data_IF_609041491842
#
_entry.id   IF_609041491842
#
_cell.length_a   1.000
_cell.length_b   1.000
_cell.length_c   1.000
_cell.angle_alpha   90.00
_cell.angle_beta   90.00
_cell.angle_gamma   90.00
#
_symmetry.space_group_name_H-M   'P 1'
#
loop_
_entity.id
_entity.type
_entity.pdbx_description
1 polymer ?
#
# COMPACT_ATOMS: atom_id res chain seq x y z
N UNK A 1 -18.67 8.38 -0.80
CA UNK A 1 -18.51 8.22 -1.93
C UNK A 1 -18.57 7.68 -3.05
N UNK A 2 -18.44 7.38 -4.30
CA UNK A 2 -19.16 6.17 -4.83
C UNK A 2 -17.53 5.41 -5.66
N UNK A 3 -17.43 3.97 -5.16
CA UNK A 3 -16.59 3.04 -5.20
C UNK A 3 -16.33 2.70 -6.81
N UNK A 4 -15.23 1.80 -7.08
CA UNK A 4 -14.71 1.63 -8.39
C UNK A 4 -15.69 0.46 -9.26
N UNK A 5 -16.93 0.18 -8.89
CA UNK A 5 -18.19 -0.34 -9.11
C UNK A 5 -18.92 0.72 -9.75
N UNK A 6 -19.26 1.79 -9.27
CA UNK A 6 -19.97 3.07 -10.04
C UNK A 6 -19.89 3.34 -11.17
N UNK A 7 -20.18 3.04 -12.29
CA UNK A 7 -20.49 4.09 -13.49
C UNK A 7 -20.02 5.49 -13.34
N UNK A 8 -18.84 5.88 -13.60
CA UNK A 8 -18.58 7.41 -13.52
C UNK A 8 -17.70 7.83 -14.49
N UNK A 9 -17.97 9.13 -15.09
CA UNK A 9 -17.48 9.95 -15.63
C UNK A 9 -15.82 9.49 -15.82
N UNK A 10 -14.72 8.90 -16.38
CA UNK A 10 -13.69 8.73 -15.81
C UNK A 10 -12.78 10.22 -16.26
N UNK A 11 -13.55 11.30 -16.87
CA UNK A 11 -13.04 12.64 -17.19
C UNK A 11 -13.05 13.58 -15.65
N UNK A 12 -13.97 13.48 -15.61
CA UNK A 12 -14.78 13.97 -14.33
C UNK A 12 -14.53 13.26 -12.81
N UNK A 13 -13.81 11.99 -12.75
CA UNK A 13 -13.78 11.78 -11.35
C UNK A 13 -13.13 12.10 -10.26
N UNK A 14 -11.85 12.75 -10.86
CA UNK A 14 -10.92 13.45 -9.67
C UNK A 14 -10.89 14.64 -9.98
N UNK A 15 -10.96 15.74 -9.15
CA UNK A 15 -11.16 16.95 -9.00
C UNK A 15 -9.98 17.54 -9.63
N UNK A 16 -9.95 18.40 -10.83
CA UNK A 16 -9.59 19.48 -11.37
C UNK A 16 -9.34 20.36 -10.37
N UNK A 17 -7.62 20.06 -9.94
CA UNK A 17 -6.84 21.01 -8.75
C UNK A 17 -6.08 22.08 -9.61
N UNK A 18 -6.23 23.29 -8.85
CA UNK A 18 -5.01 24.29 -9.02
C UNK A 18 -4.04 23.77 -7.93
N UNK A 19 -3.11 23.13 -8.37
CA UNK A 19 -1.98 22.28 -7.67
C UNK A 19 -0.93 23.86 -7.61
N UNK A 20 -0.66 24.09 -6.34
CA UNK A 20 0.36 25.77 -6.07
C UNK A 20 1.47 24.84 -6.44
N UNK A 21 2.67 25.46 -6.95
CA UNK A 21 3.78 25.02 -7.35
C UNK A 21 5.04 24.45 -5.61
N UNK A 22 4.74 23.47 -5.75
CA UNK A 22 6.22 22.90 -4.71
C UNK A 22 6.89 22.28 -4.66
N UNK A 23 7.72 22.43 -4.35
CA UNK A 23 8.82 21.50 -4.50
C UNK A 23 9.53 21.02 -3.15
N UNK A 24 9.82 19.61 -2.84
CA UNK A 24 10.47 19.11 -1.71
C UNK A 24 12.16 18.55 -2.18
N UNK A 25 12.71 18.22 -1.09
CA UNK A 25 14.27 18.04 -1.14
C UNK A 25 13.57 16.17 -1.26
N UNK A 26 14.68 15.60 -2.56
CA UNK A 26 14.46 14.11 -2.83
C UNK A 26 14.86 13.25 -1.12
N UNK A 27 13.82 12.36 -1.00
CA UNK A 27 12.23 11.23 -1.43
C UNK A 27 11.37 12.19 -1.77
N UNK A 28 11.19 13.50 -1.07
CA UNK A 28 9.80 13.91 -0.68
C UNK A 28 8.61 12.87 -0.20
N UNK A 29 7.66 13.66 0.54
CA UNK A 29 6.87 13.10 1.09
C UNK A 29 5.46 13.58 0.77
N UNK A 30 4.21 12.49 0.94
CA UNK A 30 3.28 12.97 0.22
C UNK A 30 2.12 13.07 1.12
N UNK A 31 2.47 13.16 2.48
CA UNK A 31 1.93 13.70 3.74
C UNK A 31 2.28 15.41 3.36
N UNK A 32 3.46 15.60 2.95
CA UNK A 32 3.75 17.13 2.33
C UNK A 32 2.71 18.08 1.68
N UNK A 33 2.14 16.91 0.39
CA UNK A 33 1.78 17.88 -0.54
C UNK A 33 0.12 18.20 -0.25
N UNK A 34 0.57 19.17 -1.40
CA UNK A 34 -0.61 20.46 -0.94
C UNK A 34 -1.17 20.07 -2.58
N UNK A 35 -2.35 19.73 -2.84
CA UNK A 35 -3.63 18.74 -1.93
C UNK A 35 -2.41 17.61 -1.67
N UNK A 36 -3.43 16.70 -1.07
CA UNK A 36 -2.96 15.03 -0.42
C UNK A 36 -2.76 14.37 -1.70
N UNK A 37 -2.41 13.45 -2.59
CA UNK A 37 -2.67 12.75 -3.30
C UNK A 37 -3.84 11.45 -2.85
N UNK A 38 -4.49 11.19 -3.48
CA UNK A 38 -5.15 10.26 -3.30
C UNK A 38 -5.36 8.96 -3.10
N UNK A 39 -4.83 7.84 -2.50
CA UNK A 39 -4.55 6.32 -2.86
C UNK A 39 -5.37 5.37 -2.93
N UNK A 40 -6.69 5.74 -2.93
CA UNK A 40 -8.10 4.87 -2.74
C UNK A 40 -8.00 4.52 -1.15
N UNK A 41 -7.48 5.26 0.10
CA UNK A 41 -7.46 4.84 1.46
C UNK A 41 -9.29 4.80 1.27
N UNK A 42 -10.01 5.63 0.71
CA UNK A 42 -11.46 5.65 1.02
C UNK A 42 -12.31 4.58 0.31
N UNK A 43 -11.62 4.74 -1.03
CA UNK A 43 -12.92 4.09 -2.68
C UNK A 43 -12.43 3.23 -2.74
N UNK A 44 -11.25 2.80 -2.40
CA UNK A 44 -11.03 1.15 -3.28
C UNK A 44 -11.53 0.42 -2.31
N UNK A 45 -12.56 -0.94 -2.83
CA UNK A 45 -13.12 -2.13 -1.84
C UNK A 45 -12.89 -3.08 -2.51
N UNK A 46 -11.81 -3.76 -1.47
CA UNK A 46 -11.07 -4.92 -1.85
C UNK A 46 -11.99 -6.55 -2.14
N UNK A 47 -12.05 -7.15 -2.80
CA UNK A 47 -12.41 -8.53 -2.89
C UNK A 47 -11.92 -10.07 -2.60
N UNK A 48 -11.08 -9.63 -1.46
CA UNK A 48 -10.03 -11.11 -1.39
C UNK A 48 -9.33 -12.11 -2.14
N UNK A 49 -8.85 -11.45 -3.50
CA UNK A 49 -8.74 -11.69 -4.52
C UNK A 49 -6.98 -12.32 -4.57
N UNK A 50 -6.53 -11.92 -3.14
CA UNK A 50 -5.21 -11.91 -3.16
C UNK A 50 -4.68 -12.62 -1.44
N UNK A 51 -6.40 -13.33 -1.29
CA UNK A 51 -6.43 -13.99 0.37
C UNK A 51 -5.29 -14.97 0.23
N UNK A 52 -4.22 -15.05 1.60
CA UNK A 52 -3.23 -16.67 1.51
C UNK A 52 -2.45 -15.65 0.92
N UNK A 53 -1.80 -14.47 0.13
CA UNK A 53 -0.53 -14.59 -0.73
C UNK A 53 0.15 -13.24 0.12
N UNK A 54 1.63 -13.45 -0.07
CA UNK A 54 2.31 -12.63 0.79
C UNK A 54 3.23 -11.35 -0.27
N UNK A 55 3.19 -10.24 -0.61
CA UNK A 55 4.07 -9.49 -1.31
C UNK A 55 5.03 -8.71 -0.64
N UNK A 56 5.88 -8.28 -1.66
CA UNK A 56 7.11 -7.61 -1.04
C UNK A 56 6.97 -5.53 -1.92
N UNK A 57 6.92 -5.19 -1.67
CA UNK A 57 6.03 -3.78 -2.11
C UNK A 57 7.30 -2.72 -2.27
N UNK A 58 7.82 -2.45 -3.01
CA UNK A 58 9.19 -1.24 -2.70
C UNK A 58 8.24 0.19 -3.12
N UNK A 59 8.92 0.97 -2.62
CA UNK A 59 8.55 2.38 -2.96
C UNK A 59 6.50 2.42 -2.39
N UNK A 60 6.29 1.87 -1.09
CA UNK A 60 5.09 1.50 -0.52
C UNK A 60 4.82 2.57 0.27
N UNK A 61 5.65 3.80 0.10
CA UNK A 61 4.96 4.95 1.45
C UNK A 61 4.65 6.01 0.72
N UNK A 62 4.54 5.98 -0.53
CA UNK A 62 3.99 7.24 -1.09
C UNK A 62 3.61 6.78 -2.60
N UNK A 63 2.58 7.45 -3.12
CA UNK A 63 2.24 7.63 -4.93
C UNK A 63 1.73 5.92 -4.67
N UNK A 64 1.80 5.31 -5.90
CA UNK A 64 1.48 4.39 -6.71
C UNK A 64 1.88 3.11 -5.69
N UNK A 65 2.96 2.86 -5.25
CA UNK A 65 3.45 2.07 -4.13
C UNK A 65 2.50 1.94 -2.93
N UNK A 66 2.25 3.41 -2.62
CA UNK A 66 0.90 2.89 -1.57
C UNK A 66 -0.28 2.66 -1.57
N UNK A 67 -0.42 3.37 -3.12
CA UNK A 67 -2.27 2.61 -3.79
C UNK A 67 -2.26 1.20 -3.89
N UNK A 68 -0.91 1.04 -4.14
CA UNK A 68 -0.82 -1.11 -4.43
C UNK A 68 -0.82 -1.83 -3.47
N UNK A 69 0.00 -1.15 -2.23
CA UNK A 69 0.30 -1.89 -0.71
C UNK A 69 -1.75 -1.56 -0.28
N UNK A 70 -2.61 -0.79 -0.21
CA UNK A 70 -3.90 -0.49 0.06
C UNK A 70 -4.36 -1.58 -0.59
N UNK A 71 -4.14 -1.47 -1.50
CA UNK A 71 -5.14 -2.94 -2.72
C UNK A 71 -5.42 -3.90 -3.08
N UNK A 72 -3.51 -4.21 -2.10
CA UNK A 72 -3.16 -5.73 -1.89
C UNK A 72 -3.98 -6.26 -0.39
N UNK A 73 -3.75 -5.05 0.29
CA UNK A 73 -4.11 -5.27 1.81
C UNK A 73 -5.40 -5.30 2.12
N UNK A 74 -6.41 -4.69 1.29
CA UNK A 74 -7.75 -4.74 1.52
C UNK A 74 -8.83 -5.53 1.48
N UNK A 75 -9.27 -5.87 2.36
CA UNK A 75 -10.22 -7.09 2.39
C UNK A 75 -11.54 -6.93 1.79
N UNK A 76 -12.61 -7.71 1.73
CA UNK A 76 -14.32 -7.19 1.35
C UNK A 76 -15.18 -6.46 1.90
N UNK A 77 -14.31 -6.43 3.63
CA UNK A 77 -15.32 -5.88 4.51
C UNK A 77 -14.83 -4.43 4.21
N UNK A 78 -15.88 -3.36 4.59
CA UNK A 78 -15.46 -1.74 4.44
C UNK A 78 -14.68 -0.89 5.28
N UNK A 79 -14.57 -1.68 6.54
CA UNK A 79 -14.39 -1.30 7.87
C UNK A 79 -13.11 -1.63 8.34
N UNK A 80 -11.59 -1.39 8.36
CA UNK A 80 -11.03 -1.37 8.94
C UNK A 80 -10.28 -0.30 8.98
N UNK A 81 -10.58 0.77 10.38
CA UNK A 81 -9.96 1.72 10.77
C UNK A 81 -8.58 1.86 11.02
N UNK A 82 -7.80 0.59 11.24
CA UNK A 82 -6.73 0.07 11.28
C UNK A 82 -5.42 0.49 9.76
N UNK A 83 -6.03 0.07 8.79
CA UNK A 83 -5.24 0.57 7.07
C UNK A 83 -5.04 2.11 7.12
N UNK A 84 -5.40 3.05 8.13
CA UNK A 84 -4.99 4.48 7.50
C UNK A 84 -3.61 4.68 8.23
N UNK A 85 -2.34 3.66 8.52
CA UNK A 85 -1.21 4.47 9.34
C UNK A 85 -0.17 3.53 8.46
N UNK A 86 0.10 3.46 6.76
CA UNK A 86 1.19 2.49 6.49
C UNK A 86 2.57 3.28 7.61
N UNK A 87 2.87 2.39 8.16
CA UNK A 87 4.47 3.07 8.73
C UNK A 87 5.49 1.79 8.94
N UNK A 88 5.05 0.16 8.69
CA UNK A 88 5.88 -0.88 8.72
C UNK A 88 5.85 -1.80 8.33
N UNK A 89 4.40 -2.74 8.98
CA UNK A 89 3.45 -3.82 8.56
C UNK A 89 2.31 -3.62 8.74
N UNK A 90 1.60 -4.22 7.23
CA UNK A 90 0.27 -4.28 7.10
C UNK A 90 0.01 -5.84 7.49
N UNK A 91 0.08 -6.39 8.69
CA UNK A 91 -0.47 -7.59 8.92
C UNK A 91 -2.52 -7.58 9.14
N UNK A 92 -3.15 -8.24 7.90
CA UNK A 92 -4.28 -8.98 8.24
C UNK A 92 -4.49 -10.12 7.89
N UNK A 93 -5.40 -11.09 8.64
CA UNK A 93 -4.99 -12.66 8.41
C UNK A 93 -4.90 -12.97 7.36
N UNK A 94 -5.00 -12.59 6.31
CA UNK A 94 -4.81 -12.27 4.34
C UNK A 94 -3.76 -12.21 3.79
N UNK A 95 -2.98 -11.08 4.63
CA UNK A 95 -2.26 -10.46 3.45
C UNK A 95 -0.65 -10.27 4.33
N UNK A 96 0.79 -10.37 3.66
CA UNK A 96 1.74 -10.00 4.37
C UNK A 96 2.25 -8.94 3.67
N UNK A 97 2.92 -7.96 3.92
CA UNK A 97 3.41 -7.03 2.85
C UNK A 97 4.49 -5.97 3.71
N UNK A 98 6.03 -6.54 3.01
CA UNK A 98 6.91 -5.30 3.58
C UNK A 98 7.41 -4.42 2.32
N UNK A 99 7.23 -3.36 3.11
CA UNK A 99 7.41 -2.09 2.19
C UNK A 99 8.90 -1.17 2.55
N UNK A 100 9.50 -1.28 1.37
CA UNK A 100 10.75 -0.70 1.10
C UNK A 100 11.00 0.40 0.35
N UNK A 101 11.93 1.55 1.25
CA UNK A 101 12.21 2.55 0.45
C UNK A 101 13.75 1.94 -1.20
N UNK A 102 12.75 2.21 -1.98
CA UNK A 102 13.97 2.22 -3.28
C UNK A 102 15.40 1.81 -2.93
N UNK A 103 15.85 0.61 -2.79
CA UNK A 103 17.51 0.65 -2.88
C UNK A 103 18.41 1.16 -3.81
N UNK A 104 19.34 1.46 -3.79
CA UNK A 104 19.99 2.04 -4.71
C UNK A 104 21.69 0.95 -4.33
N UNK A 105 21.31 0.08 -3.56
CA UNK A 105 22.62 -0.72 -3.54
C UNK A 105 21.95 -2.73 -3.69
N UNK A 106 22.90 -3.15 -4.73
CA UNK A 106 22.43 -4.74 -4.54
C UNK A 106 22.10 -5.08 -3.68
N UNK A 107 23.72 -5.03 -2.72
CA UNK A 107 23.81 -5.83 -1.55
C UNK A 107 22.37 -5.94 -0.40
N UNK A 108 21.87 -4.33 -0.25
CA UNK A 108 20.15 -4.32 0.53
C UNK A 108 18.95 -5.17 -0.63
N UNK A 109 19.26 -4.77 -1.46
CA UNK A 109 18.24 -5.75 -2.02
C UNK A 109 17.89 -7.28 -2.04
N UNK A 110 19.24 -7.78 -1.90
CA UNK A 110 19.11 -9.50 -1.35
C UNK A 110 18.91 -9.92 -0.23
N UNK A 111 19.69 -8.90 0.75
CA UNK A 111 19.40 -8.64 2.21
C UNK A 111 17.61 -8.25 2.71
N UNK A 112 17.14 -7.43 1.67
CA UNK A 112 15.43 -7.14 1.92
C UNK A 112 14.51 -8.48 1.34
N UNK A 113 14.84 -9.08 0.33
CA UNK A 113 14.45 -10.13 0.20
C UNK A 113 14.63 -11.35 0.58
N UNK A 114 15.87 -11.61 1.18
CA UNK A 114 16.16 -12.99 2.27
C UNK A 114 15.48 -12.89 3.61
N UNK A 115 15.11 -11.65 3.97
CA UNK A 115 14.39 -11.05 4.97
C UNK A 115 13.15 -10.80 4.45
N UNK A 116 12.41 -10.83 3.52
CA UNK A 116 10.98 -11.11 3.08
C UNK A 116 10.72 -13.04 3.07
N UNK A 117 11.68 -13.45 2.79
CA UNK A 117 11.41 -15.18 2.78
C UNK A 117 11.59 -15.28 4.12
N UNK A 118 12.56 -15.54 4.75
CA UNK A 118 12.53 -15.63 6.02
C UNK A 118 11.38 -15.49 6.79
N UNK A 119 10.86 -14.04 6.71
CA UNK A 119 9.45 -14.06 7.59
C UNK A 119 8.70 -14.30 7.24
N UNK A 120 8.33 -14.68 5.86
CA UNK A 120 7.02 -15.38 5.24
C UNK A 120 7.15 -17.04 5.88
N UNK A 121 8.44 -17.67 5.79
CA UNK A 121 8.64 -19.01 6.47
C UNK A 121 7.82 -19.16 7.75
N UNK A 122 8.77 -17.91 8.75
CA UNK A 122 8.25 -18.19 9.88
C UNK A 122 6.95 -17.78 10.65
N UNK A 123 6.09 -17.06 10.11
CA UNK A 123 5.03 -16.71 10.38
C UNK A 123 3.89 -18.02 9.82
N UNK A 124 4.63 -18.50 8.60
CA UNK A 124 3.94 -19.91 8.41
C UNK A 124 3.66 -20.90 9.63
N UNK A 125 4.68 -21.23 10.31
CA UNK A 125 4.72 -21.92 11.10
C UNK A 125 4.00 -21.34 12.42
N UNK A 126 3.74 -19.87 12.71
CA UNK A 126 3.03 -19.67 13.95
C UNK A 126 1.14 -19.93 13.70
N UNK A 127 0.85 -19.73 12.37
CA UNK A 127 -0.06 -19.93 11.68
C UNK A 127 -0.87 -21.56 11.71
N UNK A 128 -0.27 -22.14 11.88
CA UNK A 128 -0.13 -23.83 11.78
C UNK A 128 -0.66 -24.43 13.18
N UNK A 129 -0.22 -23.85 13.94
CA UNK A 129 -0.20 -23.94 15.74
C UNK A 129 -1.25 -22.93 16.24
N UNK A 130 -2.24 -22.21 15.97
CA UNK A 130 -3.54 -22.10 16.68
C UNK A 130 -5.03 -22.62 15.80
#
# INVERSE_FOLDING_TARGET
MANQYTMQDPTTQYPKLDIPEQRQDEPGLDTNLQPKADHGEETYEGHNRLSGRKALITGADSGIGAAVAIAFARPSWSWCSWCKRTKHWLQTNQVSILLTTGPTNPRRLINIVNIAVAYSIFLGYSLLYD
#
